data_IF_773717810455
#
_entry.id   IF_773717810455
#
_cell.length_a   1.000
_cell.length_b   1.000
_cell.length_c   1.000
_cell.angle_alpha   90.00
_cell.angle_beta   90.00
_cell.angle_gamma   90.00
#
_symmetry.space_group_name_H-M   'P 1'
#
loop_
_entity.id
_entity.type
_entity.pdbx_description
1 polymer ?
#
# COMPACT_ATOMS: atom_id res chain seq x y z
N UNK A 1 -49.88 -24.78 14.12
CA UNK A 1 -49.46 -24.14 15.17
C UNK A 1 -48.43 -25.40 15.92
N UNK A 2 -47.05 -25.33 16.21
CA UNK A 2 -46.11 -24.02 16.49
C UNK A 2 -45.04 -23.90 15.20
N UNK A 3 -44.72 -22.81 15.00
CA UNK A 3 -42.95 -23.02 14.34
C UNK A 3 -41.85 -22.62 15.56
N UNK A 4 -41.05 -23.97 15.21
CA UNK A 4 -39.81 -23.51 15.72
C UNK A 4 -38.96 -22.92 14.51
N UNK A 5 -38.76 -21.67 14.99
CA UNK A 5 -37.83 -20.81 14.55
C UNK A 5 -36.30 -21.17 14.75
N UNK A 6 -35.53 -21.67 14.23
CA UNK A 6 -34.02 -21.43 14.52
C UNK A 6 -33.75 -20.12 14.42
N UNK A 7 -33.13 -19.94 16.20
CA UNK A 7 -32.56 -18.86 16.45
C UNK A 7 -31.14 -19.23 15.28
N UNK A 8 -30.69 -18.51 14.42
CA UNK A 8 -30.17 -18.38 13.78
C UNK A 8 -28.84 -17.61 14.83
N UNK A 9 -28.00 -18.32 15.44
CA UNK A 9 -26.90 -17.54 16.26
C UNK A 9 -25.93 -16.58 15.67
N UNK A 10 -26.02 -15.30 16.03
CA UNK A 10 -25.51 -14.28 15.97
C UNK A 10 -23.72 -15.12 15.67
N UNK A 11 -22.98 -14.69 14.31
CA UNK A 11 -21.56 -15.36 13.97
C UNK A 11 -21.07 -14.23 14.83
N UNK A 12 -20.09 -13.80 15.63
CA UNK A 12 -18.78 -12.97 16.16
C UNK A 12 -18.42 -12.34 15.05
N UNK A 13 -18.19 -10.87 15.08
CA UNK A 13 -17.60 -10.07 14.48
C UNK A 13 -16.31 -10.66 15.30
N UNK A 14 -15.77 -11.12 14.46
CA UNK A 14 -14.13 -11.97 14.68
C UNK A 14 -13.43 -10.81 14.45
N UNK A 15 -12.70 -9.71 15.00
CA UNK A 15 -11.99 -8.89 14.89
C UNK A 15 -11.41 -8.59 13.77
N UNK A 16 -12.57 -7.20 13.21
CA UNK A 16 -12.10 -6.29 11.93
C UNK A 16 -11.09 -5.38 12.53
N UNK A 17 -9.78 -5.14 12.23
CA UNK A 17 -8.82 -4.48 12.15
C UNK A 17 -9.72 -2.69 12.37
N UNK A 18 -9.16 -2.18 13.45
CA UNK A 18 -8.86 -0.71 13.18
C UNK A 18 -8.48 0.24 12.16
N UNK A 19 -8.95 1.53 11.81
CA UNK A 19 -8.35 2.22 10.50
C UNK A 19 -6.60 2.09 10.80
N UNK A 20 -6.33 2.57 11.77
CA UNK A 20 -5.12 2.79 11.96
C UNK A 20 -4.34 1.25 11.98
N UNK A 21 -4.91 0.29 12.61
CA UNK A 21 -4.26 -1.11 12.62
C UNK A 21 -4.30 -1.38 11.10
N UNK A 22 -5.33 -1.43 11.03
CA UNK A 22 -5.13 -1.86 8.83
C UNK A 22 -3.81 -1.48 8.58
N UNK A 23 -3.75 0.16 8.65
CA UNK A 23 -2.72 0.73 7.79
C UNK A 23 -1.63 0.39 8.22
N UNK A 24 -1.37 0.21 9.70
CA UNK A 24 0.20 -0.40 10.31
C UNK A 24 0.30 -1.85 9.93
N UNK A 25 -0.28 -2.50 9.53
CA UNK A 25 -0.56 -3.79 9.38
C UNK A 25 -0.18 -4.11 7.39
N UNK A 26 -0.12 -3.49 6.72
CA UNK A 26 -0.12 -2.77 5.24
C UNK A 26 1.73 -3.00 5.50
N UNK A 27 2.39 -2.90 6.47
CA UNK A 27 3.71 -3.07 6.60
C UNK A 27 4.38 -4.09 6.26
N UNK A 28 3.81 -5.36 6.60
CA UNK A 28 4.22 -6.87 6.57
C UNK A 28 4.38 -6.86 4.63
N UNK A 29 3.65 -6.29 4.43
CA UNK A 29 4.15 -6.28 2.43
C UNK A 29 5.30 -5.45 1.95
N UNK A 30 5.68 -5.07 3.26
CA UNK A 30 7.20 -3.90 2.74
C UNK A 30 7.87 -4.71 2.02
N UNK A 31 8.47 -4.51 0.59
CA UNK A 31 9.27 -5.26 -0.27
C UNK A 31 10.54 -4.97 -0.22
N UNK A 32 11.16 -4.39 0.88
CA UNK A 32 12.60 -3.90 0.63
C UNK A 32 13.67 -4.44 1.40
N UNK A 33 13.17 -5.23 2.12
CA UNK A 33 14.21 -6.51 2.91
C UNK A 33 14.50 -7.05 1.80
N UNK A 34 13.27 -8.07 1.36
CA UNK A 34 13.84 -8.85 -0.13
C UNK A 34 14.36 -8.09 -1.18
N UNK A 35 14.53 -6.70 -1.27
CA UNK A 35 15.29 -6.25 -2.60
C UNK A 35 16.68 -6.20 -1.44
N UNK A 36 16.77 -5.53 -1.16
CA UNK A 36 18.24 -5.65 0.24
C UNK A 36 18.96 -7.04 -0.03
N UNK A 37 17.95 -7.98 0.17
CA UNK A 37 18.57 -9.69 0.33
C UNK A 37 18.34 -10.07 -1.26
N UNK A 38 18.15 -9.46 -2.12
CA UNK A 38 18.86 -9.39 -3.69
C UNK A 38 20.46 -8.98 -3.81
N UNK A 39 20.63 -7.56 -3.07
CA UNK A 39 21.43 -7.54 -3.37
C UNK A 39 23.04 -8.31 -2.72
N UNK A 40 22.55 -8.81 -1.62
CA UNK A 40 23.92 -9.75 -1.07
C UNK A 40 23.93 -10.62 -1.87
N UNK A 41 22.50 -11.55 -2.51
CA UNK A 41 22.50 -13.00 -3.14
C UNK A 41 23.36 -12.31 -4.91
N UNK A 42 22.64 -11.82 -5.08
CA UNK A 42 22.81 -11.61 -6.79
C UNK A 42 23.81 -10.48 -7.30
N UNK A 43 24.90 -9.60 -6.56
CA UNK A 43 25.37 -8.69 -6.53
C UNK A 43 24.78 -7.35 -6.97
N UNK A 44 23.19 -7.03 -7.17
CA UNK A 44 22.35 -6.14 -7.23
C UNK A 44 22.47 -4.74 -6.78
N UNK A 45 23.32 -4.27 -7.41
CA UNK A 45 23.83 -2.63 -6.57
C UNK A 45 23.00 -1.78 -6.23
N UNK A 46 21.81 -1.67 -7.09
CA UNK A 46 20.70 -0.49 -6.78
C UNK A 46 19.80 -0.70 -5.84
N UNK A 47 20.23 -1.86 -5.15
CA UNK A 47 19.52 -2.05 -3.77
C UNK A 47 20.17 -1.94 -2.62
N UNK A 48 20.85 -1.02 -2.42
CA UNK A 48 21.66 -0.19 -0.79
C UNK A 48 20.85 -0.17 0.05
N UNK A 49 21.65 -0.31 0.93
CA UNK A 49 20.65 0.26 2.25
C UNK A 49 19.61 1.57 2.45
N UNK A 50 20.28 2.50 1.93
CA UNK A 50 19.99 3.87 1.59
C UNK A 50 18.84 3.97 0.82
N UNK A 51 18.86 3.29 -0.61
CA UNK A 51 18.03 2.99 -1.86
C UNK A 51 16.56 2.57 -1.56
N UNK A 52 16.97 1.19 -0.71
CA UNK A 52 15.74 0.86 -0.31
C UNK A 52 15.04 1.48 1.32
N UNK A 53 16.03 1.88 2.39
CA UNK A 53 15.61 2.79 3.14
C UNK A 53 14.81 3.84 2.31
N UNK A 54 15.03 4.56 1.30
CA UNK A 54 14.57 5.75 0.75
C UNK A 54 13.11 5.56 0.00
N UNK A 55 13.06 4.69 -0.34
CA UNK A 55 11.96 4.06 -0.58
C UNK A 55 10.90 3.60 0.16
N UNK A 56 10.98 2.98 1.17
CA UNK A 56 10.33 2.55 2.82
C UNK A 56 9.86 3.79 3.45
N UNK A 57 10.99 5.05 3.15
CA UNK A 57 10.34 5.89 4.34
C UNK A 57 8.76 7.04 2.99
N UNK A 58 9.09 6.68 2.29
CA UNK A 58 7.91 7.27 1.20
C UNK A 58 6.63 6.40 1.22
N UNK A 59 6.96 5.47 1.29
CA UNK A 59 5.88 4.68 2.35
C UNK A 59 5.19 4.60 3.96
N UNK A 60 6.27 4.74 4.46
CA UNK A 60 5.76 5.42 6.35
C UNK A 60 5.38 6.84 6.08
N UNK A 61 6.02 7.61 5.11
CA UNK A 61 5.49 8.96 5.06
C UNK A 61 3.66 9.19 4.24
N UNK A 62 3.52 8.05 3.40
CA UNK A 62 2.27 7.66 2.97
C UNK A 62 1.68 7.35 4.17
N UNK A 63 2.02 6.19 4.68
CA UNK A 63 0.85 5.70 5.86
C UNK A 63 0.64 7.02 7.14
N UNK A 64 1.63 7.82 7.66
CA UNK A 64 1.23 9.00 8.87
C UNK A 64 0.59 9.78 8.13
N UNK A 65 0.88 9.81 6.92
CA UNK A 65 -0.27 11.29 6.46
C UNK A 65 -2.31 10.52 6.38
N UNK A 66 -2.19 9.26 6.48
CA UNK A 66 -2.86 8.59 6.45
C UNK A 66 -3.53 9.02 7.23
N UNK A 67 -3.31 8.09 8.25
CA UNK A 67 -3.56 7.95 9.71
C UNK A 67 -4.18 9.20 10.35
N UNK A 68 -2.70 10.37 10.19
CA UNK A 68 -3.16 11.55 10.46
C UNK A 68 -4.59 11.78 10.30
N UNK A 69 -5.33 11.91 8.55
CA UNK A 69 -5.95 11.94 7.94
C UNK A 69 -7.24 11.40 8.46
N UNK A 70 -7.37 9.95 9.21
CA UNK A 70 -8.56 9.64 9.37
C UNK A 70 -9.15 8.65 8.53
N UNK A 71 -9.98 7.70 9.17
CA UNK A 71 -11.09 6.91 8.55
C UNK A 71 -11.55 7.84 7.41
N UNK A 72 -12.53 9.01 8.32
CA UNK A 72 -13.35 9.69 7.58
C UNK A 72 -13.07 11.02 6.70
N UNK A 73 -11.58 10.88 6.81
CA UNK A 73 -10.94 11.89 6.16
C UNK A 73 -11.45 11.97 4.50
N UNK A 74 -11.10 13.60 4.24
CA UNK A 74 -11.84 13.67 2.32
C UNK A 74 -11.00 12.90 1.68
N UNK A 75 -11.74 11.81 0.71
CA UNK A 75 -11.48 10.53 0.31
C UNK A 75 -9.71 11.55 -0.84
N UNK A 76 -10.30 12.78 -1.97
CA UNK A 76 -9.54 13.58 -2.23
C UNK A 76 -8.13 13.78 -2.00
N UNK A 77 -7.90 14.07 -0.34
CA UNK A 77 -6.85 14.26 0.29
C UNK A 77 -6.13 13.30 0.50
N UNK A 78 -6.75 11.72 0.56
CA UNK A 78 -5.68 10.62 0.59
C UNK A 78 -5.63 10.27 -0.86
N UNK A 79 -6.46 10.62 -1.73
CA UNK A 79 -5.71 9.77 -3.10
C UNK A 79 -4.35 10.63 -3.32
N UNK A 80 -4.71 12.19 -3.85
CA UNK A 80 -3.36 12.85 -3.17
C UNK A 80 -2.28 12.64 -2.57
N UNK A 81 -2.32 11.82 -1.59
CA UNK A 81 -1.29 11.13 -0.87
C UNK A 81 -0.55 9.97 -1.81
N UNK A 82 -1.47 9.26 -2.41
CA UNK A 82 -0.96 8.11 -3.62
C UNK A 82 -0.26 8.89 -4.41
N UNK A 83 -0.54 9.65 -5.09
CA UNK A 83 0.03 10.47 -6.23
C UNK A 83 1.62 10.78 -5.64
N UNK A 84 1.51 11.64 -4.70
CA UNK A 84 2.71 11.88 -3.64
C UNK A 84 3.79 11.20 -3.61
N UNK A 85 3.45 9.81 -2.78
CA UNK A 85 4.34 8.81 -2.87
C UNK A 85 4.82 8.05 -4.28
N UNK A 86 3.94 8.17 -5.44
CA UNK A 86 4.18 7.78 -6.37
C UNK A 86 5.34 8.46 -7.36
N UNK A 87 5.33 10.11 -7.22
CA UNK A 87 6.16 10.66 -7.65
C UNK A 87 7.18 10.70 -6.63
N UNK A 88 7.17 10.40 -5.66
CA UNK A 88 8.54 10.39 -5.14
C UNK A 88 8.96 9.63 -5.55
N UNK A 89 8.30 8.34 -5.65
CA UNK A 89 9.55 6.58 -5.78
C UNK A 89 9.94 6.66 -7.80
N UNK A 90 9.37 7.46 -8.36
CA UNK A 90 10.04 7.98 -9.61
C UNK A 90 10.82 9.11 -9.74
N UNK A 91 10.44 9.80 -8.61
CA UNK A 91 12.12 10.89 -8.68
C UNK A 91 13.55 9.75 -7.88
N UNK A 92 13.30 8.86 -6.90
CA UNK A 92 14.13 8.21 -6.62
C UNK A 92 14.95 7.03 -7.79
N UNK A 93 13.47 6.59 -8.23
CA UNK A 93 14.15 6.01 -9.41
C UNK A 93 15.10 6.54 -10.52
N UNK A 94 14.70 7.87 -10.63
CA UNK A 94 15.75 8.72 -11.98
C UNK A 94 16.92 8.65 -10.76
N UNK A 95 16.87 9.33 -10.08
CA UNK A 95 18.16 9.10 -9.02
C UNK A 95 18.99 7.78 -9.41
N UNK A 96 18.41 6.61 -8.82
CA UNK A 96 18.90 5.67 -8.64
C UNK A 96 18.14 4.39 -9.77
N UNK A 97 18.88 4.80 -10.94
CA UNK A 97 18.53 4.29 -12.10
C UNK A 97 18.58 2.51 -12.09
N UNK A 98 17.41 1.60 -12.50
CA UNK A 98 17.20 0.69 -12.43
C UNK A 98 16.37 0.35 -11.04
N UNK A 99 16.53 1.22 -9.72
CA UNK A 99 15.54 0.77 -8.66
C UNK A 99 14.60 -0.17 -8.89
N UNK A 100 13.50 0.74 -9.67
CA UNK A 100 12.12 0.10 -9.88
C UNK A 100 11.69 -0.34 -11.54
N UNK A 101 11.93 -2.36 -11.70
CA UNK A 101 12.16 -2.66 -12.54
C UNK A 101 10.57 -3.30 -12.94
N UNK A 102 10.43 -4.22 -13.63
CA UNK A 102 9.02 -4.79 -13.89
C UNK A 102 8.80 -5.60 -12.65
N UNK A 103 9.36 -6.33 -11.74
CA UNK A 103 9.29 -7.02 -10.20
C UNK A 103 9.17 -6.06 -9.55
N UNK A 104 9.78 -5.75 -9.35
CA UNK A 104 10.21 -4.00 -8.43
C UNK A 104 8.62 -3.51 -8.83
N UNK A 105 8.20 -3.08 -9.04
CA UNK A 105 6.85 -2.27 -9.81
C UNK A 105 5.49 -3.17 -9.87
N UNK A 106 5.73 -4.10 -10.01
CA UNK A 106 4.70 -5.68 -9.04
C UNK A 106 4.41 -5.49 -7.81
N UNK A 107 5.80 -5.67 -7.00
CA UNK A 107 5.60 -5.57 -5.14
C UNK A 107 5.04 -4.03 -4.97
N UNK A 108 5.33 -3.24 -5.84
CA UNK A 108 4.81 -1.94 -5.20
C UNK A 108 3.14 -1.81 -5.59
N UNK A 109 3.07 -2.17 -6.98
CA UNK A 109 1.60 -2.14 -7.15
C UNK A 109 0.56 -2.29 -5.86
N UNK A 110 0.73 -4.01 -5.90
CA UNK A 110 0.49 -5.58 -4.17
C UNK A 110 0.57 -4.44 -3.52
N UNK A 111 1.50 -3.65 -2.57
CA UNK A 111 1.48 -2.65 -1.91
C UNK A 111 0.61 -1.49 -1.49
N UNK A 112 0.51 -0.85 -2.88
CA UNK A 112 -0.44 0.49 -2.89
C UNK A 112 -2.13 -0.14 -2.99
N UNK A 113 -1.94 -0.98 -3.27
CA UNK A 113 -4.01 -1.81 -3.09
C UNK A 113 -3.98 -2.58 -1.85
N UNK A 114 -3.06 -2.60 -0.91
CA UNK A 114 -2.95 -3.09 -0.06
C UNK A 114 -3.67 -1.88 1.06
N UNK A 115 -2.43 -0.66 0.44
CA UNK A 115 -2.80 0.27 1.77
C UNK A 115 -4.16 1.13 1.10
N UNK A 116 -4.42 1.18 0.05
CA UNK A 116 -5.72 1.83 -0.40
C UNK A 116 -7.09 1.36 0.59
N UNK A 117 -7.11 -0.14 0.26
CA UNK A 117 -8.14 -0.85 0.55
C UNK A 117 -8.40 -0.75 2.03
N UNK A 118 -6.93 -0.56 3.22
CA UNK A 118 -6.75 0.24 4.90
C UNK A 118 -7.20 1.58 4.61
N UNK A 119 -6.67 1.95 4.14
CA UNK A 119 -7.21 3.49 3.64
C UNK A 119 -9.00 3.80 3.81
N UNK A 120 -9.28 3.20 3.72
CA UNK A 120 -11.34 3.12 3.69
C UNK A 120 -11.47 3.01 1.79
N UNK A 121 -10.53 3.52 0.84
CA UNK A 121 -10.70 3.83 -0.53
C UNK A 121 -11.57 2.33 -0.84
N UNK A 122 -12.29 2.69 -2.21
CA UNK A 122 -12.34 1.44 -2.82
C UNK A 122 -11.57 1.34 -4.07
N UNK A 123 -10.43 0.26 -4.77
CA UNK A 123 -9.94 0.20 -5.27
C UNK A 123 -11.07 0.35 -7.01
N UNK A 124 -12.34 -0.29 -6.73
CA UNK A 124 -13.52 0.18 -8.02
C UNK A 124 -13.41 1.52 -8.29
N UNK A 125 -13.43 1.90 -7.74
CA UNK A 125 -13.35 3.42 -8.16
C UNK A 125 -12.24 4.18 -8.49
N UNK A 126 -11.30 3.79 -9.37
CA UNK A 126 -10.01 4.12 -9.78
C UNK A 126 -9.57 3.40 -10.81
N UNK A 127 -9.07 3.84 -12.04
CA UNK A 127 -8.71 2.99 -13.48
C UNK A 127 -9.69 2.03 -13.46
N UNK A 128 -10.82 1.98 -14.11
CA UNK A 128 -12.49 1.65 -14.73
C UNK A 128 -12.03 0.20 -13.61
N UNK A 129 -11.75 0.34 -12.85
CA UNK A 129 -11.77 -1.03 -11.85
C UNK A 129 -10.36 -2.01 -11.11
N UNK A 130 -9.59 -1.13 -11.79
CA UNK A 130 -8.05 -2.07 -11.59
C UNK A 130 -7.35 -1.68 -10.87
N UNK A 131 -7.47 -0.54 -9.89
CA UNK A 131 -7.05 0.10 -8.50
C UNK A 131 -6.33 1.52 -9.30
N UNK A 132 -5.57 2.23 -7.81
CA UNK A 132 -5.04 3.46 -7.73
C UNK A 132 -3.51 3.19 -8.08
N UNK A 133 -3.27 1.78 -7.69
CA UNK A 133 -1.59 1.98 -8.25
C UNK A 133 -1.85 2.08 -9.80
N UNK A 134 -2.73 1.69 -10.85
CA UNK A 134 -2.67 1.86 -12.07
C UNK A 134 -2.80 3.40 -12.47
N UNK A 135 -3.22 4.20 -11.40
CA UNK A 135 -2.99 6.07 -11.82
C UNK A 135 -1.79 5.89 -11.85
N UNK A 136 -0.47 5.08 -11.73
CA UNK A 136 0.81 5.76 -11.60
C UNK A 136 1.41 6.32 -13.02
N UNK A 137 0.96 5.35 -14.26
CA UNK A 137 1.13 6.01 -15.18
C UNK A 137 1.11 7.17 -15.89
N UNK A 138 -0.26 7.49 -14.94
CA UNK A 138 -0.70 9.06 -15.71
C UNK A 138 -0.54 10.02 -14.56
N UNK A 139 0.87 9.93 -13.43
CA UNK A 139 1.48 10.18 -12.47
C UNK A 139 2.95 10.85 -12.89
#
# INVERSE_FOLDING_TARGET
>A
MAFEKAEFLNTPEKDKLSYIEALIATKQYYPFEKWREKSSKYGLLQYTEDNCTAAKNIFDTLLEKLIKTGENGEIKKKEKYFEIAVLALNELNDVEQGLIETGEREDLCELIDKITIAAGLNPKNYAKGEGIADLWREW
#
